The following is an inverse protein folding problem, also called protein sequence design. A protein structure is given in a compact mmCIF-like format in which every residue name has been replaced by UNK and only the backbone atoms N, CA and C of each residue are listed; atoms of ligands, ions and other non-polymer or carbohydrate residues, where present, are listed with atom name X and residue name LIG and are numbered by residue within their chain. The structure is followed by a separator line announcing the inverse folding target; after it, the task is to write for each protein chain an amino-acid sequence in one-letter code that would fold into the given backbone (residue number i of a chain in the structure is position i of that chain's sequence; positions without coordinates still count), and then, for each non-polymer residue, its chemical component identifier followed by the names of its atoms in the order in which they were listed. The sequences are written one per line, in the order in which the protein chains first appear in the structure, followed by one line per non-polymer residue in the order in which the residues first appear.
data_IF_575677785621
#
_entry.id   IF_575677785621
#
_cell.length_a   1.000
_cell.length_b   1.000
_cell.length_c   1.000
_cell.angle_alpha   90.00
_cell.angle_beta   90.00
_cell.angle_gamma   90.00
#
_symmetry.space_group_name_H-M   'P 1'
#
loop_
_entity.id
_entity.type
_entity.pdbx_description
1 polymer ?
#
# COMPACT_ATOMS: atom_id res chain seq x y z
N UNK A 1 7.32 -14.97 -2.95
CA UNK A 1 8.66 -14.29 -2.79
C UNK A 1 8.50 -13.18 -1.97
N UNK A 2 8.92 -13.10 -0.85
CA UNK A 2 9.01 -11.92 0.29
C UNK A 2 9.74 -10.60 -0.33
N UNK A 3 9.17 -9.38 -0.88
CA UNK A 3 10.06 -8.28 -1.72
C UNK A 3 10.16 -6.81 -0.30
N UNK A 4 10.15 -7.45 0.72
CA UNK A 4 10.94 -6.61 1.88
C UNK A 4 12.31 -6.32 2.15
N UNK A 5 12.99 -7.21 1.49
CA UNK A 5 14.12 -6.88 1.17
C UNK A 5 14.55 -5.77 0.34
N UNK A 6 14.77 -4.44 0.85
CA UNK A 6 15.51 -3.49 0.43
C UNK A 6 16.98 -4.16 0.02
N UNK A 7 17.50 -4.08 -1.26
CA UNK A 7 19.13 -4.32 -1.24
C UNK A 7 19.77 -3.30 -0.65
N UNK A 8 20.42 -2.77 0.12
CA UNK A 8 21.24 -1.75 0.74
C UNK A 8 22.40 -0.70 -0.49
N UNK A 9 22.00 -2.34 -1.68
CA UNK A 9 22.79 -1.46 -3.01
C UNK A 9 21.56 -0.18 -3.64
N UNK A 10 20.87 -0.52 -2.59
CA UNK A 10 19.40 1.05 -3.73
C UNK A 10 19.43 2.21 -2.71
N UNK A 11 19.70 2.59 -1.59
CA UNK A 11 20.02 3.84 -0.89
C UNK A 11 21.19 4.12 -0.07
N UNK A 12 21.40 5.45 0.40
CA UNK A 12 22.86 5.64 1.16
C UNK A 12 22.20 4.99 3.22
N UNK A 13 22.98 3.94 3.38
CA UNK A 13 22.09 3.77 5.06
C UNK A 13 22.45 4.95 5.59
N UNK A 14 23.79 5.62 5.71
CA UNK A 14 24.86 6.22 6.68
C UNK A 14 23.96 7.78 6.09
N UNK A 15 22.86 8.05 5.77
CA UNK A 15 21.96 9.47 5.50
C UNK A 15 21.09 9.59 6.94
N UNK A 16 20.99 10.47 7.30
CA UNK A 16 20.02 11.11 7.77
C UNK A 16 18.49 10.57 7.19
N UNK A 17 17.77 9.79 7.40
CA UNK A 17 16.74 9.56 6.89
C UNK A 17 15.39 9.52 7.90
N UNK A 18 15.67 10.62 8.97
CA UNK A 18 14.86 10.72 9.96
C UNK A 18 14.11 12.07 9.66
N UNK A 19 12.69 12.45 9.78
CA UNK A 19 12.20 13.89 9.05
C UNK A 19 13.32 14.82 9.29
N UNK A 20 13.68 15.11 10.63
CA UNK A 20 14.51 16.02 10.97
C UNK A 20 15.55 16.20 9.98
N UNK A 21 16.30 15.29 9.71
CA UNK A 21 17.64 14.89 8.78
C UNK A 21 17.28 15.70 7.63
N UNK A 22 15.97 14.92 7.11
CA UNK A 22 14.98 15.53 5.74
C UNK A 22 14.63 16.99 5.65
N UNK A 23 14.29 17.36 6.67
CA UNK A 23 13.89 18.82 6.94
C UNK A 23 11.97 18.66 6.37
N UNK A 24 11.44 17.41 6.11
CA UNK A 24 10.56 16.94 5.82
C UNK A 24 9.10 17.49 5.87
N UNK A 25 8.99 18.15 6.98
CA UNK A 25 7.62 18.87 7.13
C UNK A 25 7.79 20.59 7.32
N UNK A 26 7.16 21.20 6.27
CA UNK A 26 7.07 22.58 5.87
C UNK A 26 6.91 23.63 7.12
N UNK A 27 6.21 22.46 7.77
CA UNK A 27 6.11 23.25 9.05
C UNK A 27 6.07 22.40 10.59
N UNK A 28 7.70 22.31 11.26
CA UNK A 28 8.29 21.62 12.12
C UNK A 28 7.16 21.35 13.51
N UNK A 29 6.76 22.82 13.27
CA UNK A 29 5.92 23.00 15.17
C UNK A 29 5.16 21.90 15.31
N UNK A 30 4.13 21.59 14.34
CA UNK A 30 2.65 21.03 14.05
C UNK A 30 3.21 19.58 14.55
N UNK A 31 4.38 19.07 14.18
CA UNK A 31 5.04 17.69 14.65
C UNK A 31 5.58 17.08 15.68
N UNK A 32 5.03 15.58 16.40
CA UNK A 32 5.60 15.30 17.44
C UNK A 32 6.71 14.98 17.33
N UNK A 33 7.62 15.22 18.66
CA UNK A 33 8.95 14.91 18.37
C UNK A 33 9.72 13.36 18.33
N UNK A 34 8.36 12.60 18.68
CA UNK A 34 8.24 10.99 18.32
C UNK A 34 8.37 11.00 17.13
N UNK A 35 8.08 11.79 16.02
CA UNK A 35 7.35 11.62 14.17
C UNK A 35 8.83 12.24 14.23
N UNK A 36 9.36 13.07 14.73
CA UNK A 36 10.15 14.13 13.89
C UNK A 36 11.37 13.51 13.69
N UNK A 37 11.66 12.64 14.70
CA UNK A 37 13.33 12.12 15.36
C UNK A 37 13.27 10.49 14.66
N UNK A 38 11.76 10.33 14.25
CA UNK A 38 12.22 8.37 13.82
C UNK A 38 12.70 8.39 12.74
N UNK A 39 13.91 7.45 12.59
CA UNK A 39 14.26 7.09 11.03
C UNK A 39 13.40 6.46 10.28
N UNK A 40 12.97 6.62 9.21
CA UNK A 40 12.86 5.96 8.03
C UNK A 40 13.07 4.59 8.30
N UNK A 41 11.66 3.55 8.13
CA UNK A 41 12.17 2.36 7.72
C UNK A 41 12.28 2.49 5.64
N UNK A 42 13.10 2.41 5.20
CA UNK A 42 12.73 2.20 3.38
C UNK A 42 12.24 0.83 3.00
N UNK A 43 10.90 1.37 2.42
CA UNK A 43 10.59 -0.24 1.81
C UNK A 43 10.70 0.27 0.70
N UNK A 44 10.32 -0.80 -0.18
CA UNK A 44 9.97 -0.93 -1.68
C UNK A 44 9.37 -2.03 -2.01
N UNK A 45 8.04 -1.34 -3.22
CA UNK A 45 7.31 -2.14 -3.94
C UNK A 45 7.15 -2.17 -5.63
N UNK A 46 6.35 -2.65 -6.03
CA UNK A 46 5.88 -2.05 -7.45
C UNK A 46 5.86 -0.33 -7.26
N UNK A 47 6.37 -0.04 -8.44
CA UNK A 47 6.20 1.80 -8.69
C UNK A 47 4.64 2.01 -8.70
N UNK A 48 3.82 1.70 -9.04
CA UNK A 48 2.26 1.63 -9.20
C UNK A 48 1.63 1.30 -7.68
N UNK A 49 0.71 2.56 -7.36
CA UNK A 49 0.17 2.88 -5.95
C UNK A 49 -0.87 3.20 -5.89
N UNK A 50 -2.06 2.65 -5.06
CA UNK A 50 -3.25 3.38 -4.98
C UNK A 50 -3.45 4.26 -3.84
N UNK A 51 -3.33 5.32 -3.48
CA UNK A 51 -3.57 6.76 -3.04
C UNK A 51 -4.77 7.14 -2.43
N UNK A 52 -5.43 6.91 -0.73
CA UNK A 52 -6.38 8.14 -0.64
C UNK A 52 -6.13 9.65 -1.01
N UNK A 53 -7.48 10.21 -1.58
CA UNK A 53 -6.96 11.74 -1.70
C UNK A 53 -6.57 12.64 -0.40
N UNK A 54 -7.46 11.98 0.44
CA UNK A 54 -6.91 13.13 1.69
C UNK A 54 -5.59 12.52 2.27
N UNK A 55 -4.66 11.55 1.89
CA UNK A 55 -3.81 10.95 1.79
C UNK A 55 -2.55 12.07 0.71
N UNK A 56 -3.02 12.04 -0.39
CA UNK A 56 -2.21 12.84 -1.38
C UNK A 56 -1.92 14.63 -1.03
N UNK A 57 -3.62 14.88 -0.79
CA UNK A 57 -3.73 16.23 -0.25
C UNK A 57 -2.80 16.87 0.96
N UNK A 58 -3.11 16.14 2.05
CA UNK A 58 -2.10 16.40 3.44
C UNK A 58 -0.58 15.83 3.07
N UNK A 59 -0.07 15.29 2.12
CA UNK A 59 1.33 15.04 1.77
C UNK A 59 1.57 16.48 0.82
N UNK A 60 0.67 16.83 0.17
CA UNK A 60 0.93 18.06 -0.84
C UNK A 60 1.41 19.93 0.02
N UNK A 61 -0.13 19.40 0.88
CA UNK A 61 0.40 20.76 1.70
C UNK A 61 1.57 20.89 2.67
N UNK A 62 1.80 19.06 3.57
CA UNK A 62 2.88 19.41 5.17
C UNK A 62 4.52 18.57 4.78
N UNK A 63 4.15 18.30 3.68
CA UNK A 63 5.42 17.68 3.48
C UNK A 63 6.27 18.33 2.25
N UNK A 64 7.55 18.85 2.45
CA UNK A 64 8.63 19.15 1.91
C UNK A 64 9.34 17.95 1.92
N UNK A 65 9.27 17.36 -0.27
CA UNK A 65 10.59 16.39 -0.92
C UNK A 65 11.62 16.50 -0.91
N UNK A 66 12.05 18.00 -0.90
CA UNK A 66 12.89 18.39 -1.76
C UNK A 66 14.43 17.71 -1.49
N UNK A 67 14.89 17.48 -0.36
CA UNK A 67 15.80 16.70 0.40
C UNK A 67 16.00 15.42 0.33
N UNK A 68 14.81 14.69 0.25
CA UNK A 68 14.69 13.32 0.28
C UNK A 68 14.80 12.82 -1.26
N UNK A 69 14.11 13.78 -1.78
CA UNK A 69 14.37 13.19 -3.89
C UNK A 69 15.57 13.59 -4.38
N UNK A 70 16.22 14.62 -3.70
CA UNK A 70 17.77 14.89 -3.93
C UNK A 70 18.23 13.82 -3.39
N UNK A 71 18.27 12.95 -1.83
CA UNK A 71 19.36 11.77 -1.87
C UNK A 71 18.90 10.76 -2.16
N UNK A 72 17.61 10.63 -2.51
CA UNK A 72 16.70 9.80 -3.72
C UNK A 72 17.67 9.35 -5.05
N UNK A 73 17.85 10.65 -5.47
CA UNK A 73 18.17 10.78 -6.93
C UNK A 73 19.56 10.90 -7.13
N UNK A 74 20.38 11.35 -6.15
CA UNK A 74 21.80 11.10 -5.89
C UNK A 74 22.60 10.09 -5.45
N UNK A 75 21.45 9.37 -5.33
CA UNK A 75 22.53 7.66 -5.18
C UNK A 75 22.94 7.41 -6.74
N UNK A 76 22.31 7.56 -7.64
CA UNK A 76 22.30 6.49 -9.24
C UNK A 76 21.79 5.42 -9.14
N UNK A 77 20.96 5.10 -8.30
CA UNK A 77 20.84 3.69 -8.24
C UNK A 77 19.28 3.46 -9.11
N UNK A 78 19.44 2.20 -9.23
CA UNK A 78 18.57 1.72 -10.08
C UNK A 78 17.02 1.37 -9.47
N UNK A 79 15.89 1.90 -9.81
CA UNK A 79 14.52 1.17 -9.58
C UNK A 79 14.26 2.24 -8.08
N UNK A 80 14.41 3.65 -7.71
CA UNK A 80 14.29 4.13 -6.49
C UNK A 80 12.97 4.57 -6.79
N UNK A 81 12.46 5.28 -7.63
CA UNK A 81 10.92 4.99 -8.09
C UNK A 81 10.14 4.08 -7.31
N UNK A 82 10.75 2.76 -7.01
CA UNK A 82 9.93 1.52 -6.58
C UNK A 82 10.18 1.71 -4.69
N UNK A 83 10.11 3.01 -4.26
CA UNK A 83 11.14 2.74 -2.65
C UNK A 83 10.28 4.17 -2.36
N UNK A 84 9.88 5.28 -3.44
CA UNK A 84 9.62 6.25 -2.51
C UNK A 84 8.17 6.63 -1.97
N UNK A 85 6.96 5.60 -2.67
CA UNK A 85 5.95 5.77 -2.01
C UNK A 85 5.62 4.77 -0.98
N UNK A 86 6.33 3.49 -1.12
CA UNK A 86 6.13 2.82 0.07
C UNK A 86 7.02 3.50 1.20
N UNK A 87 7.66 4.25 1.46
CA UNK A 87 8.52 4.35 2.32
C UNK A 87 7.75 5.61 3.22
N UNK A 88 7.08 6.63 2.38
CA UNK A 88 6.43 7.89 2.95
C UNK A 88 5.07 6.99 3.49
N UNK A 89 4.47 5.89 2.64
CA UNK A 89 3.13 5.51 3.18
C UNK A 89 3.45 4.85 4.58
N UNK A 90 4.40 4.49 4.81
CA UNK A 90 4.49 3.54 5.65
C UNK A 90 5.51 3.74 7.26
N UNK A 91 5.63 4.80 6.91
CA UNK A 91 6.42 5.56 8.30
C UNK A 91 5.47 6.70 8.79
N UNK A 92 4.71 6.08 9.10
CA UNK A 92 3.67 7.11 10.12
C UNK A 92 4.05 8.29 10.31
N UNK A 93 3.96 8.97 9.51
CA UNK A 93 4.00 10.51 9.43
C UNK A 93 2.88 11.55 10.14
N UNK A 94 1.96 10.78 10.68
CA UNK A 94 0.56 11.22 11.30
C UNK A 94 -0.33 11.87 10.47
N UNK A 95 -0.02 11.22 9.27
CA UNK A 95 -0.82 12.52 7.69
C UNK A 95 -2.50 11.33 7.86
N UNK A 96 -3.20 12.07 7.07
CA UNK A 96 -4.64 11.84 6.98
C UNK A 96 -4.50 10.19 5.72
N UNK A 97 -4.95 9.50 6.14
CA UNK A 97 -5.08 8.68 5.03
C UNK A 97 -4.25 7.32 5.02
N UNK A 98 -2.80 7.76 5.94
CA UNK A 98 -1.87 6.46 6.17
C UNK A 98 -2.01 5.46 7.06
N UNK A 99 -1.19 4.68 6.31
CA UNK A 99 -1.25 3.21 7.45
C UNK A 99 -0.61 3.80 8.78
N UNK A 100 -1.02 3.54 9.86
CA UNK A 100 -0.69 3.35 11.23
C UNK A 100 0.01 2.03 11.73
N UNK A 101 -0.14 1.33 11.15
CA UNK A 101 0.37 -0.41 11.79
C UNK A 101 0.92 -1.02 10.77
N UNK A 102 2.05 -0.77 9.90
CA UNK A 102 2.47 -1.72 8.37
C UNK A 102 2.93 -2.89 9.03
N UNK A 103 3.61 -3.38 10.23
CA UNK A 103 3.61 -4.36 10.92
C UNK A 103 2.81 -5.43 10.88
N UNK A 104 1.27 -5.05 10.89
CA UNK A 104 0.35 -5.64 11.23
C UNK A 104 -0.47 -6.16 9.93
N UNK A 105 -0.13 -6.12 8.65
CA UNK A 105 -0.85 -6.04 7.03
C UNK A 105 0.44 -7.48 6.97
N UNK A 106 0.83 -8.05 7.46
CA UNK A 106 1.77 -8.88 6.74
C UNK A 106 2.86 -8.38 5.54
N UNK A 107 2.21 -9.65 4.94
CA UNK A 107 2.84 -9.37 3.34
C UNK A 107 1.50 -8.22 2.99
N UNK A 108 1.24 -7.31 2.72
CA UNK A 108 0.60 -6.36 1.79
C UNK A 108 0.72 -6.79 0.67
N UNK A 109 -0.49 -7.70 0.13
CA UNK A 109 -0.46 -8.24 -1.39
C UNK A 109 -0.94 -7.00 -2.55
N UNK A 110 -0.03 -6.12 -2.94
CA UNK A 110 -0.70 -5.18 -3.49
C UNK A 110 -2.06 -5.52 -5.05
N UNK A 111 -2.86 -5.32 -4.61
CA UNK A 111 -3.88 -5.17 -5.71
C UNK A 111 -3.93 -4.07 -6.72
N UNK A 112 -2.75 -3.03 -7.43
CA UNK A 112 -2.78 -2.34 -8.08
C UNK A 112 -2.16 -3.23 -9.56
N UNK A 113 -1.57 -3.94 -9.20
CA UNK A 113 -0.94 -4.49 -10.45
C UNK A 113 -0.12 -5.49 -10.49
N UNK A 114 -1.17 -6.61 -11.44
CA UNK A 114 -0.25 -8.07 -11.52
C UNK A 114 0.57 -8.11 -12.66
N UNK A 115 1.66 -8.88 -12.28
CA UNK A 115 2.86 -8.46 -13.51
C UNK A 115 3.37 -10.16 -13.00
N UNK A 116 3.78 -10.76 -14.60
CA UNK A 116 4.49 -12.24 -14.61
C UNK A 116 5.49 -11.97 -15.23
N UNK A 117 6.86 -12.22 -14.19
CA UNK A 117 8.05 -12.04 -14.04
C UNK A 117 8.34 -13.36 -14.76
N UNK A 118 9.46 -13.53 -15.69
CA UNK A 118 10.27 -14.61 -16.19
C UNK A 118 11.50 -14.57 -14.89
N UNK A 119 11.37 -15.49 -14.04
CA UNK A 119 12.64 -15.62 -12.88
C UNK A 119 13.82 -16.31 -13.06
N UNK A 120 14.83 -15.62 -13.57
CA UNK A 120 15.95 -16.61 -13.93
C UNK A 120 16.57 -17.01 -12.58
N UNK A 121 17.10 -18.49 -13.02
CA UNK A 121 17.56 -19.74 -13.01
C UNK A 121 16.37 -20.37 -11.34
N UNK A 122 16.83 -21.88 -11.82
CA UNK A 122 16.31 -22.82 -10.81
C UNK A 122 15.09 -23.10 -10.21
N UNK A 123 14.40 -22.45 -11.19
CA UNK A 123 13.09 -23.52 -10.87
C UNK A 123 12.84 -24.29 -11.95
N UNK A 124 12.75 -25.74 -11.95
CA UNK A 124 12.56 -26.31 -12.31
C UNK A 124 11.08 -27.48 -13.13
N UNK A 125 10.26 -27.02 -12.56
CA UNK A 125 9.26 -27.28 -12.81
C UNK A 125 8.11 -26.17 -11.39
N UNK A 126 6.74 -26.12 -12.23
CA UNK A 126 5.60 -25.20 -12.07
C UNK A 126 5.53 -23.96 -12.93
N UNK A 127 4.10 -23.28 -12.79
CA UNK A 127 3.67 -23.07 -14.00
C UNK A 127 3.99 -21.58 -13.95
N UNK A 128 5.26 -20.93 -13.55
CA UNK A 128 5.88 -19.84 -13.42
C UNK A 128 7.61 -20.33 -14.75
N UNK A 129 7.27 -21.24 -15.15
CA UNK A 129 9.06 -21.08 -15.94
C UNK A 129 8.84 -20.86 -17.61
N UNK A 130 7.94 -20.17 -17.73
CA UNK A 130 7.83 -19.95 -19.16
C UNK A 130 6.71 -19.09 -19.48
N UNK A 131 6.89 -17.55 -20.45
CA UNK A 131 6.14 -16.68 -20.79
C UNK A 131 4.88 -17.70 -21.86
N UNK A 132 3.67 -17.58 -21.43
CA UNK A 132 3.27 -18.25 -22.69
C UNK A 132 3.16 -17.56 -23.93
N UNK A 133 3.04 -16.30 -23.97
CA UNK A 133 3.34 -15.36 -25.21
C UNK A 133 4.94 -15.65 -26.00
N UNK A 134 5.70 -16.48 -25.24
CA UNK A 134 7.17 -16.45 -26.01
C UNK A 134 7.86 -15.37 -25.56
N UNK A 135 6.95 -14.20 -25.18
CA UNK A 135 7.41 -12.93 -25.31
C UNK A 135 7.66 -11.96 -24.40
N UNK A 136 9.16 -11.25 -24.11
CA UNK A 136 9.30 -10.77 -22.88
C UNK A 136 10.37 -9.28 -23.19
N UNK A 137 9.64 -8.40 -22.12
CA UNK A 137 10.48 -7.00 -22.57
C UNK A 137 10.94 -6.60 -20.98
N UNK A 138 12.04 -6.85 -20.78
CA UNK A 138 12.50 -6.25 -19.66
C UNK A 138 12.53 -7.41 -18.48
N UNK A 139 12.41 -9.04 -18.28
CA UNK A 139 12.39 -9.78 -17.88
C UNK A 139 10.74 -9.87 -17.35
N UNK A 140 9.61 -9.45 -17.80
CA UNK A 140 8.42 -9.33 -17.97
C UNK A 140 7.97 -9.64 -18.66
N UNK A 141 6.79 -10.56 -18.98
CA UNK A 141 6.00 -11.56 -19.92
C UNK A 141 5.09 -10.28 -20.64
N UNK A 142 5.19 -9.98 -21.90
CA UNK A 142 4.07 -9.14 -22.49
C UNK A 142 3.23 -10.10 -22.73
N UNK A 143 1.60 -10.04 -22.68
CA UNK A 143 0.29 -10.74 -22.79
C UNK A 143 -0.21 -10.81 -23.91
N UNK A 144 0.22 -11.78 -24.33
CA UNK A 144 -1.63 -12.28 -25.82
C UNK A 144 -2.53 -12.76 -25.34
N UNK A 145 -3.32 -13.24 -26.27
CA UNK A 145 -4.70 -13.69 -25.98
C UNK A 145 -4.75 -14.79 -24.91
N UNK A 146 -3.85 -15.49 -25.14
CA UNK A 146 -3.42 -16.98 -24.59
C UNK A 146 -3.45 -16.84 -22.65
N UNK A 147 -3.35 -15.25 -22.57
CA UNK A 147 -3.47 -14.78 -21.09
C UNK A 147 -4.94 -14.62 -20.86
N UNK A 148 -5.47 -14.06 -21.61
CA UNK A 148 -7.23 -13.74 -20.98
C UNK A 148 -7.59 -14.67 -19.84
N UNK A 149 -7.49 -16.14 -19.81
CA UNK A 149 -8.09 -16.66 -18.38
C UNK A 149 -7.73 -16.23 -17.36
N UNK A 150 -6.08 -15.93 -17.53
CA UNK A 150 -5.45 -15.20 -16.09
C UNK A 150 -6.30 -13.77 -16.09
N UNK A 151 -6.45 -12.95 -16.46
CA UNK A 151 -7.10 -11.61 -16.70
C UNK A 151 -8.41 -11.55 -16.23
N UNK A 152 -9.17 -12.82 -16.62
CA UNK A 152 -10.56 -13.15 -16.33
C UNK A 152 -10.80 -12.98 -14.53
N UNK A 153 -9.52 -13.82 -14.00
CA UNK A 153 -9.43 -14.39 -12.58
C UNK A 153 -8.73 -13.39 -11.91
N UNK A 154 -7.99 -12.29 -12.23
CA UNK A 154 -6.99 -11.34 -11.30
C UNK A 154 -7.77 -10.64 -10.75
N UNK A 155 -6.81 -10.78 -9.47
CA UNK A 155 -7.50 -9.97 -8.02
C UNK A 155 -6.99 -8.52 -7.91
N UNK A 156 -6.36 -8.39 -9.11
CA UNK A 156 -5.05 -6.79 -9.30
C UNK A 156 -5.98 -6.26 -10.42
N UNK A 157 -6.38 -4.91 -10.09
CA UNK A 157 -6.82 -3.95 -11.06
C UNK A 157 -6.32 -3.89 -12.05
N UNK A 158 -5.04 -3.70 -12.24
CA UNK A 158 -3.92 -3.49 -13.67
C UNK A 158 -3.45 -5.08 -13.80
N UNK A 159 -3.70 -5.34 -15.07
CA UNK A 159 -2.58 -6.47 -15.72
C UNK A 159 -1.21 -5.72 -16.64
N UNK A 160 -0.31 -6.23 -16.52
CA UNK A 160 0.81 -5.48 -16.96
C UNK A 160 1.49 -6.91 -17.75
N UNK A 161 1.96 -7.13 -19.26
CA UNK A 161 2.08 -5.62 -19.85
C UNK A 161 1.37 -6.35 -21.46
N UNK A 162 0.37 -5.75 -21.28
CA UNK A 162 -0.49 -6.13 -22.54
C UNK A 162 0.15 -5.19 -23.51
N UNK A 163 0.49 -5.34 -24.98
CA UNK A 163 1.22 -4.26 -25.60
C UNK A 163 0.33 -4.16 -26.98
N UNK A 164 -0.34 -3.09 -27.56
CA UNK A 164 -1.30 -3.53 -28.97
C UNK A 164 -0.19 -4.15 -30.41
N UNK A 165 0.82 -3.00 -29.98
CA UNK A 165 1.91 -3.81 -31.43
C UNK A 165 2.14 -5.05 -31.30
N UNK A 166 2.19 -6.05 -30.34
CA UNK A 166 1.98 -7.65 -29.53
C UNK A 166 1.15 -8.49 -30.25
N UNK A 167 0.12 -8.17 -29.36
CA UNK A 167 -1.39 -8.33 -29.73
C UNK A 167 -2.39 -7.64 -29.32
N UNK A 168 -3.08 -6.93 -30.27
CA UNK A 168 -3.95 -5.62 -30.28
C UNK A 168 -5.59 -6.88 -29.54
N UNK A 169 -5.51 -8.20 -29.83
CA UNK A 169 -6.55 -9.05 -29.70
C UNK A 169 -6.78 -9.24 -28.23
N UNK A 170 -5.55 -8.88 -27.49
CA UNK A 170 -5.63 -8.97 -25.68
C UNK A 170 -6.15 -7.76 -25.07
N UNK A 171 -6.15 -6.75 -25.73
CA UNK A 171 -6.61 -5.58 -25.67
C UNK A 171 -8.33 -5.08 -25.76
N UNK A 172 -8.42 -5.26 -27.40
CA UNK A 172 -9.95 -5.71 -27.64
C UNK A 172 -10.67 -6.67 -26.56
N UNK A 173 -10.11 -7.96 -26.31
CA UNK A 173 -10.80 -8.59 -26.08
C UNK A 173 -11.13 -8.93 -24.14
N UNK A 174 -10.52 -8.17 -23.47
CA UNK A 174 -10.03 -7.64 -22.34
C UNK A 174 -11.70 -6.41 -22.29
N UNK A 175 -10.99 -5.45 -23.04
CA UNK A 175 -11.91 -4.16 -23.11
C UNK A 175 -13.82 -5.17 -23.21
N UNK A 176 -13.98 -6.09 -24.13
CA UNK A 176 -15.37 -6.66 -24.28
C UNK A 176 -15.78 -7.49 -22.88
N UNK A 177 -14.85 -8.05 -22.46
CA UNK A 177 -14.82 -9.09 -21.23
C UNK A 177 -15.53 -8.03 -20.19
N UNK A 178 -14.76 -6.74 -19.65
CA UNK A 178 -15.34 -5.58 -18.91
C UNK A 178 -16.93 -4.97 -19.55
N UNK A 179 -16.82 -4.85 -20.58
CA UNK A 179 -18.36 -4.16 -20.73
C UNK A 179 -19.17 -5.05 -21.20
N UNK A 180 -19.18 -6.37 -20.86
CA UNK A 180 -20.42 -7.26 -21.13
C UNK A 180 -20.31 -7.94 -19.41
N UNK A 181 -19.24 -7.70 -18.68
CA UNK A 181 -19.79 -7.76 -17.09
C UNK A 181 -20.30 -6.12 -16.79
N UNK A 182 -19.74 -5.34 -16.83
CA UNK A 182 -20.65 -4.04 -16.35
C UNK A 182 -22.22 -3.85 -17.19
N UNK A 183 -22.62 -4.35 -17.87
CA UNK A 183 -23.67 -5.14 -18.80
C UNK A 183 -24.60 -6.17 -18.07
N UNK A 184 -24.06 -6.82 -17.44
CA UNK A 184 -24.61 -7.79 -16.39
C UNK A 184 -24.41 -8.84 -17.78
N UNK A 185 -24.62 -8.83 -18.65
CA UNK A 185 -24.44 -9.78 -19.70
C UNK A 185 -23.56 -10.80 -19.72
N UNK A 186 -22.35 -11.06 -18.56
CA UNK A 186 -21.38 -12.24 -18.18
C UNK A 186 -21.29 -11.82 -16.65
N UNK A 187 -21.48 -13.01 -15.40
CA UNK A 187 -21.29 -13.28 -14.30
C UNK A 187 -19.62 -12.53 -13.87
N UNK A 188 -19.93 -11.13 -13.18
CA UNK A 188 -18.78 -10.66 -12.26
C UNK A 188 -18.18 -11.63 -11.61
N UNK A 189 -16.90 -11.96 -12.02
CA UNK A 189 -15.91 -12.47 -11.33
C UNK A 189 -15.28 -11.32 -10.11
N UNK A 190 -16.06 -10.27 -9.83
CA UNK A 190 -15.73 -9.62 -8.91
C UNK A 190 -16.03 -9.85 -7.28
N UNK A 191 -14.60 -10.43 -6.11
CA UNK A 191 -15.29 -10.73 -5.06
C UNK A 191 -15.09 -9.46 -4.14
N UNK A 192 -16.07 -8.80 -4.02
CA UNK A 192 -16.02 -7.18 -2.90
C UNK A 192 -15.95 -7.56 -1.90
N UNK A 193 -15.97 -8.70 -1.14
CA UNK A 193 -15.46 -9.45 0.46
C UNK A 193 -13.79 -9.66 0.56
N UNK A 194 -13.27 -9.95 -0.32
CA UNK A 194 -12.21 -10.30 -0.92
C UNK A 194 -11.46 -8.66 -0.49
N UNK A 195 -11.75 -7.79 -1.30
CA UNK A 195 -11.50 -6.30 -1.21
C UNK A 195 -11.61 -5.58 -0.08
N UNK A 196 -12.95 -6.25 0.61
CA UNK A 196 -13.44 -5.28 1.84
C UNK A 196 -12.37 -6.06 3.06
N UNK A 197 -12.22 -6.69 2.97
CA UNK A 197 -11.19 -7.36 3.98
C UNK A 197 -9.34 -7.08 3.85
N UNK A 198 -9.58 -6.38 2.73
CA UNK A 198 -7.77 -6.18 2.66
C UNK A 198 -7.36 -5.78 4.15
N UNK A 199 -6.06 -6.11 4.90
CA UNK A 199 -6.14 -5.31 6.12
C UNK A 199 -5.88 -3.53 5.92
N UNK A 200 -5.64 -2.77 4.94
CA UNK A 200 -5.31 -1.77 4.28
C UNK A 200 -6.46 -1.27 4.33
N UNK A 201 -7.31 -1.37 3.83
CA UNK A 201 -9.01 -0.84 3.37
C UNK A 201 -9.81 -1.11 4.83
N UNK A 202 -9.36 -2.18 5.42
CA UNK A 202 -10.06 -2.48 6.94
C UNK A 202 -9.61 -1.21 7.93
N UNK A 203 -8.45 -0.99 8.63
CA UNK A 203 -7.87 -0.21 8.85
C UNK A 203 -8.28 1.81 8.83
N UNK A 204 -8.17 1.57 7.55
CA UNK A 204 -8.23 2.82 7.23
C UNK A 204 -9.86 3.21 7.24
N UNK A 205 -11.02 2.71 6.97
CA UNK A 205 -12.29 2.48 7.09
C UNK A 205 -12.11 2.55 8.86
N UNK A 206 -11.63 1.93 9.41
CA UNK A 206 -11.74 1.56 10.66
C UNK A 206 -11.83 3.29 11.32
N UNK A 207 -10.25 3.96 10.87
CA UNK A 207 -9.80 5.22 11.42
C UNK A 207 -10.65 6.17 10.64
N UNK A 208 -11.38 5.98 9.56
CA UNK A 208 -12.33 7.42 9.25
C UNK A 208 -13.26 6.94 10.28
N UNK A 209 -14.16 6.21 10.75
CA UNK A 209 -15.10 5.71 11.15
C UNK A 209 -15.05 5.75 13.16
N UNK A 210 -13.55 6.43 13.41
CA UNK A 210 -13.39 6.86 14.84
C UNK A 210 -12.94 5.87 15.42
N UNK A 211 -12.85 4.75 15.07
CA UNK A 211 -12.42 3.31 15.77
C UNK A 211 -10.83 2.98 15.49
N UNK A 212 -10.38 1.71 16.75
CA UNK A 212 -9.05 2.08 17.02
C UNK A 212 -8.83 0.38 16.66
N UNK A 213 -7.73 0.46 15.38
CA UNK A 213 -7.36 -1.05 15.16
C UNK A 213 -6.14 -1.28 16.11
N UNK A 214 -6.14 -2.42 16.51
CA UNK A 214 -4.56 -3.18 16.93
C UNK A 214 -4.18 -4.25 16.66
N UNK A 215 -3.00 -4.39 16.52
CA UNK A 215 -2.26 -5.44 16.13
C UNK A 215 -2.20 -6.78 17.01
N UNK A 216 -2.76 -7.84 16.57
CA UNK A 216 -2.22 -8.99 17.45
C UNK A 216 -1.79 -9.98 16.28
N UNK A 217 -0.14 -9.60 16.66
CA UNK A 217 0.99 -10.34 15.97
C UNK A 217 0.87 -9.71 14.15
N UNK A 218 0.59 -10.61 13.07
CA UNK A 218 0.32 -9.89 12.22
C UNK A 218 -1.16 -9.81 11.49
N UNK A 219 -2.16 -10.25 12.34
CA UNK A 219 -3.37 -9.36 11.92
C UNK A 219 -3.86 -8.19 12.99
N UNK A 220 -4.87 -7.49 11.99
CA UNK A 220 -5.39 -6.36 12.30
C UNK A 220 -6.76 -6.72 12.68
N UNK A 221 -7.20 -5.85 14.43
CA UNK A 221 -8.39 -6.31 14.55
C UNK A 221 -8.97 -4.97 14.88
N UNK A 222 -10.23 -4.74 14.64
CA UNK A 222 -10.68 -3.83 15.13
C UNK A 222 -11.42 -3.60 16.41
N UNK A 223 -11.52 -2.57 17.12
CA UNK A 223 -12.25 -2.77 18.45
C UNK A 223 -13.08 -1.29 17.88
N UNK A 224 -13.89 -1.61 18.55
CA UNK A 224 -15.33 -0.69 18.68
C UNK A 224 -14.70 0.47 19.74
N UNK A 225 -14.11 1.74 19.19
CA UNK A 225 -13.65 2.92 20.27
C UNK A 225 -15.39 2.75 21.35
N UNK A 226 -14.93 2.12 22.28
CA UNK A 226 -15.82 2.74 23.57
C UNK A 226 -16.05 4.53 23.45
N UNK A 227 -16.93 4.90 23.04
CA UNK A 227 -16.96 6.59 22.99
C UNK A 227 -15.70 7.15 24.31
N UNK A 228 -14.95 7.95 23.70
CA UNK A 228 -14.39 8.69 24.34
C UNK A 228 -14.95 9.92 24.92
N UNK A 229 -16.04 9.70 26.11
CA UNK A 229 -16.30 10.65 27.29
C UNK A 229 -15.58 10.25 28.17
N UNK A 230 -14.57 11.05 28.53
CA UNK A 230 -13.84 10.81 29.95
C UNK A 230 -12.83 9.86 30.11
N UNK A 231 -11.54 10.20 29.56
CA UNK A 231 -10.09 9.63 30.65
C UNK A 231 -10.34 10.88 31.33
N UNK A 232 -10.82 10.83 32.83
CA UNK A 232 -9.96 11.15 33.63
C UNK A 232 -9.11 10.65 34.23
N UNK A 233 -7.99 11.12 34.75
CA UNK A 233 -6.52 10.90 35.58
C UNK A 233 -7.96 10.50 37.14
N UNK A 234 -7.99 9.67 37.44
CA UNK A 234 -7.99 9.25 38.57
C UNK A 234 -9.21 7.64 38.74
N UNK A 235 -8.08 6.82 38.44
CA UNK A 235 -8.69 5.39 39.08
C UNK A 235 -7.89 4.94 39.45
N UNK A 236 -6.74 5.52 40.25
CA UNK A 236 -6.31 4.63 41.59
C UNK A 236 -7.40 5.41 42.81
N UNK A 237 -8.14 4.72 43.31
CA UNK A 237 -8.78 4.66 44.64
C UNK A 237 -10.24 5.01 44.58
N UNK A 238 -11.34 3.85 44.78
CA UNK A 238 -11.91 4.14 45.63
C UNK A 238 -13.66 4.58 45.35
N UNK A 239 -14.57 3.96 45.49
CA UNK A 239 -15.61 4.17 45.98
C UNK A 239 -16.88 4.97 46.16
N UNK A 240 -18.21 4.96 46.09
CA UNK A 240 -19.03 5.65 46.52
C UNK A 240 -20.14 6.16 45.60
N UNK A 241 -21.67 6.05 45.54
CA UNK A 241 -22.72 6.60 45.45
C UNK A 241 -23.28 7.56 44.19
N UNK A 242 -24.00 7.08 43.27
CA UNK A 242 -25.46 7.70 43.31
C UNK A 242 -25.66 9.10 42.42
N UNK A 243 -26.68 9.31 41.70
CA UNK A 243 -26.79 9.22 39.83
C UNK A 243 -27.39 10.17 39.22
N UNK A 244 -27.25 10.21 38.00
CA UNK A 244 -28.30 11.34 37.58
C UNK A 244 -27.82 12.54 36.29
N UNK A 245 -27.61 12.63 35.43
CA UNK A 245 -28.97 13.65 34.76
C UNK A 245 -28.34 13.16 32.88
N UNK A 246 -29.65 13.87 32.19
CA UNK A 246 -30.06 13.55 30.60
C UNK A 246 -29.69 14.06 29.65
N UNK A 247 -29.40 13.74 28.69
CA UNK A 247 -29.49 14.30 27.33
C UNK A 247 -30.35 15.13 26.54
N UNK A 248 -29.67 16.30 25.81
CA UNK A 248 -30.52 16.84 24.74
C UNK A 248 -29.74 16.58 23.65
#
# INVERSE_FOLDING_TARGET
MSLYTVYVSKYHPEADWSPKGLKLFKNESKVSQLIFEKHFTIRKFYDEVILSRSFVDAVFENIDFTIFLKQMAETGLYGVDEMFWPTIFMNQLGLPGQLENPKCHGNVDGITRHSIFKVGRKITSGPFWECKSKWLRHSICVLGVEYLPEIDRATELHMNKPLGEFDFGTVICTAEMLHNRTKGLRKSTFNETYYRNLPEVVELNSKRDGRITRCLGNQLEDFLSAGLSHFSIASLLLISLVPNFDLI
#
